data_IF_588017526256
#
_entry.id   IF_588017526256
#
_cell.length_a   1.000
_cell.length_b   1.000
_cell.length_c   1.000
_cell.angle_alpha   90.00
_cell.angle_beta   90.00
_cell.angle_gamma   90.00
#
_symmetry.space_group_name_H-M   'P 1'
#
loop_
_entity.id
_entity.type
_entity.pdbx_description
1 polymer ?
#
# COMPACT_ATOMS: atom_id res chain seq x y z
N UNK A 1 -23.95 25.09 68.89
CA UNK A 1 -22.83 24.30 69.41
C UNK A 1 -22.77 22.95 69.28
N UNK A 2 -21.80 22.25 69.29
CA UNK A 2 -21.76 20.75 68.79
C UNK A 2 -22.47 20.38 67.25
N UNK A 3 -21.26 19.94 66.57
CA UNK A 3 -19.45 19.52 66.40
C UNK A 3 -19.27 18.94 65.02
N UNK A 4 -18.33 18.57 64.32
CA UNK A 4 -17.54 18.43 63.21
C UNK A 4 -18.04 17.28 62.60
N UNK A 5 -18.01 17.12 61.31
CA UNK A 5 -18.57 15.89 60.10
C UNK A 5 -16.87 15.65 60.02
N UNK A 6 -16.69 14.04 59.42
CA UNK A 6 -15.63 13.62 60.02
C UNK A 6 -14.75 13.87 58.61
N UNK A 7 -13.09 13.83 59.12
CA UNK A 7 -12.31 14.10 58.12
C UNK A 7 -12.39 12.86 56.64
N UNK A 8 -11.56 13.07 55.93
CA UNK A 8 -11.35 12.21 54.72
C UNK A 8 -10.00 11.92 55.12
N UNK A 9 -9.71 10.30 54.06
CA UNK A 9 -8.55 9.69 54.47
C UNK A 9 -7.48 10.57 53.13
N UNK A 10 -6.36 10.12 53.58
CA UNK A 10 -5.31 10.57 52.72
C UNK A 10 -4.70 9.87 51.50
N UNK A 11 -5.29 9.92 50.06
CA UNK A 11 -4.81 9.36 48.64
C UNK A 11 -2.86 9.30 48.88
N UNK A 12 -2.83 8.26 48.87
CA UNK A 12 -1.00 7.71 48.61
C UNK A 12 -1.32 8.30 47.14
N UNK A 13 -0.31 9.47 46.82
CA UNK A 13 0.48 9.43 45.49
C UNK A 13 1.38 8.53 45.30
N UNK A 14 1.04 7.25 44.57
CA UNK A 14 2.45 6.60 44.37
C UNK A 14 3.27 7.70 43.33
N UNK A 15 4.13 8.10 43.27
CA UNK A 15 5.52 8.59 41.74
C UNK A 15 5.73 7.62 41.17
N UNK A 16 5.38 7.09 40.38
CA UNK A 16 6.42 5.68 39.54
C UNK A 16 6.57 6.50 38.61
N UNK A 17 7.61 7.30 37.59
CA UNK A 17 8.15 7.99 36.81
C UNK A 17 7.78 7.08 35.43
N UNK A 18 7.13 7.82 34.25
CA UNK A 18 7.33 6.80 32.77
C UNK A 18 8.53 6.77 32.66
N UNK A 19 8.75 5.54 31.96
CA UNK A 19 10.00 5.26 31.49
C UNK A 19 10.17 5.18 30.49
N UNK A 20 9.67 6.47 30.01
CA UNK A 20 10.34 7.15 28.44
C UNK A 20 11.18 8.26 28.83
N UNK A 21 12.59 8.33 29.12
CA UNK A 21 13.56 9.73 28.91
C UNK A 21 15.16 8.93 29.15
N UNK A 22 16.02 8.63 27.79
CA UNK A 22 17.21 8.70 27.48
C UNK A 22 16.88 7.79 26.01
N UNK A 23 16.86 7.95 25.02
CA UNK A 23 17.55 8.02 23.77
C UNK A 23 17.54 9.39 23.09
N UNK A 24 18.52 10.20 23.34
CA UNK A 24 18.76 11.22 22.49
C UNK A 24 20.46 11.39 22.54
N UNK A 25 21.08 10.75 21.22
CA UNK A 25 22.60 11.37 20.71
C UNK A 25 23.56 10.80 20.99
N UNK A 26 24.44 9.72 20.37
CA UNK A 26 26.04 9.99 20.39
C UNK A 26 26.02 10.08 19.06
N UNK A 27 26.68 11.29 18.58
CA UNK A 27 27.08 11.31 16.77
C UNK A 27 28.80 10.99 17.65
N UNK A 28 28.94 9.63 16.81
CA UNK A 28 30.31 9.28 16.54
C UNK A 28 30.48 9.44 15.11
N UNK A 29 31.59 10.46 15.00
CA UNK A 29 32.17 10.82 13.31
C UNK A 29 33.23 9.95 13.74
N UNK A 30 33.50 8.72 12.87
CA UNK A 30 34.66 7.76 12.79
C UNK A 30 35.09 8.06 10.68
N UNK A 31 36.44 8.81 10.99
CA UNK A 31 36.95 8.97 9.97
C UNK A 31 37.41 7.25 9.56
N UNK A 32 37.54 6.47 8.37
CA UNK A 32 37.88 5.11 7.94
C UNK A 32 38.45 5.57 6.70
N UNK A 33 39.86 5.99 6.41
CA UNK A 33 40.35 5.95 5.39
C UNK A 33 41.16 4.38 4.69
N UNK A 34 40.15 3.96 3.98
CA UNK A 34 41.22 2.36 3.79
C UNK A 34 41.10 2.17 2.08
N UNK A 35 42.26 2.56 1.48
CA UNK A 35 42.62 2.49 0.06
C UNK A 35 43.14 1.25 0.06
N UNK A 36 42.78 0.20 -1.08
CA UNK A 36 43.45 -0.43 -1.90
C UNK A 36 42.72 -2.02 -2.29
N UNK A 37 42.56 -2.31 -3.44
CA UNK A 37 42.18 -3.49 -4.32
C UNK A 37 41.53 -4.58 -4.42
N UNK A 38 40.44 -4.79 -5.19
CA UNK A 38 40.44 -5.99 -6.08
C UNK A 38 39.78 -7.11 -5.88
N UNK A 39 38.97 -7.64 -5.80
CA UNK A 39 38.73 -9.64 -5.72
C UNK A 39 37.88 -10.14 -5.18
N UNK A 40 36.42 -10.01 -5.10
CA UNK A 40 35.83 -11.05 -4.17
C UNK A 40 34.52 -11.59 -5.34
N UNK A 41 35.04 -12.91 -5.94
CA UNK A 41 34.30 -13.99 -5.20
C UNK A 41 32.71 -13.69 -5.09
N UNK A 42 32.03 -14.60 -5.79
CA UNK A 42 30.60 -14.84 -5.83
C UNK A 42 30.07 -14.98 -4.02
N UNK A 43 29.95 -14.59 -2.91
CA UNK A 43 28.82 -15.03 -2.06
C UNK A 43 27.41 -15.58 -1.95
N UNK A 44 27.27 -16.66 -1.86
CA UNK A 44 26.55 -17.68 -1.80
C UNK A 44 25.16 -16.72 -1.33
N UNK A 45 24.06 -16.75 -1.85
CA UNK A 45 22.58 -15.85 -1.96
C UNK A 45 22.06 -15.74 -0.66
N UNK A 46 22.61 -16.26 0.42
CA UNK A 46 22.53 -16.50 1.65
C UNK A 46 22.82 -15.07 2.38
N UNK A 47 23.70 -15.01 2.50
CA UNK A 47 25.32 -14.59 3.15
C UNK A 47 24.95 -13.00 3.27
N UNK A 48 24.04 -12.41 1.84
CA UNK A 48 23.48 -11.15 1.93
C UNK A 48 22.38 -10.51 2.22
N UNK A 49 21.81 -11.28 3.42
CA UNK A 49 20.45 -11.11 3.90
C UNK A 49 20.55 -10.01 5.12
N UNK A 50 21.96 -10.20 6.02
CA UNK A 50 21.80 -9.25 7.48
C UNK A 50 22.17 -7.90 6.52
N UNK A 51 21.60 -6.55 7.16
CA UNK A 51 21.74 -5.62 6.37
C UNK A 51 21.34 -4.99 5.30
N UNK A 52 20.33 -5.95 4.29
CA UNK A 52 20.01 -5.53 3.71
C UNK A 52 18.60 -4.82 3.35
N UNK A 53 18.05 -4.94 4.06
CA UNK A 53 16.45 -4.37 4.47
C UNK A 53 16.71 -2.59 5.48
N UNK A 54 16.30 -1.81 5.16
CA UNK A 54 16.03 -0.51 5.37
C UNK A 54 17.35 0.17 4.65
N UNK A 55 17.94 -0.43 4.08
CA UNK A 55 19.51 0.18 3.57
C UNK A 55 19.07 0.88 2.11
N UNK A 56 20.00 2.58 1.67
CA UNK A 56 20.09 2.42 0.46
C UNK A 56 21.10 1.98 -0.63
N UNK A 57 20.58 2.21 -1.70
CA UNK A 57 20.93 1.43 -2.76
C UNK A 57 20.94 1.93 -3.74
N UNK A 58 22.30 1.99 -4.74
CA UNK A 58 22.18 2.44 -5.93
C UNK A 58 20.63 1.93 -7.08
N UNK A 59 20.73 3.01 -8.15
CA UNK A 59 19.73 2.74 -8.86
C UNK A 59 20.17 2.36 -10.09
N UNK A 60 20.02 1.99 -10.78
CA UNK A 60 19.93 1.67 -12.36
C UNK A 60 18.63 1.40 -13.09
N UNK A 61 17.69 2.18 -13.78
CA UNK A 61 16.62 1.96 -14.54
C UNK A 61 17.14 0.58 -15.18
N UNK A 62 16.04 -0.34 -15.85
CA UNK A 62 15.78 -1.56 -16.47
C UNK A 62 16.66 -0.64 -18.01
N UNK A 63 17.21 -1.73 -18.94
CA UNK A 63 17.72 -1.04 -20.04
C UNK A 63 16.50 -0.68 -21.00
N UNK A 64 15.83 -0.92 -21.18
CA UNK A 64 14.30 -0.89 -21.94
C UNK A 64 13.36 0.53 -21.23
N UNK A 65 13.68 0.84 -19.89
CA UNK A 65 13.34 2.19 -19.55
C UNK A 65 14.94 3.28 -19.51
N UNK A 66 15.42 2.86 -19.81
CA UNK A 66 17.39 3.95 -19.50
C UNK A 66 16.99 5.20 -20.37
N UNK A 67 15.62 5.07 -20.94
CA UNK A 67 15.64 6.76 -21.87
C UNK A 67 14.80 7.90 -21.25
N UNK A 68 14.27 6.71 -20.20
CA UNK A 68 13.07 7.24 -19.29
C UNK A 68 13.88 8.74 -18.46
N UNK A 69 12.98 9.85 -18.33
CA UNK A 69 13.41 10.90 -17.26
C UNK A 69 12.88 10.42 -15.49
N UNK A 70 13.68 11.14 -14.85
CA UNK A 70 13.33 11.00 -13.38
C UNK A 70 14.12 9.93 -13.01
N UNK A 71 14.64 8.92 -13.20
CA UNK A 71 15.26 8.07 -12.94
C UNK A 71 16.28 7.99 -11.58
N UNK A 72 15.84 8.18 -10.22
CA UNK A 72 16.71 8.40 -9.38
C UNK A 72 18.03 7.67 -8.84
N UNK A 73 19.07 8.68 -8.72
CA UNK A 73 20.02 7.90 -8.34
C UNK A 73 20.22 6.74 -7.51
N UNK A 74 19.43 7.01 -6.74
CA UNK A 74 19.48 5.61 -5.74
C UNK A 74 17.86 5.13 -5.07
N UNK A 75 17.69 4.22 -4.74
CA UNK A 75 16.16 3.90 -3.55
C UNK A 75 17.07 3.29 -1.96
N UNK A 76 15.87 3.62 -1.22
CA UNK A 76 15.68 2.31 -0.41
C UNK A 76 14.87 0.93 -0.50
N UNK A 77 15.40 -0.01 0.37
CA UNK A 77 15.21 -0.85 0.47
C UNK A 77 14.06 -1.62 1.21
N UNK A 78 12.63 -1.21 1.23
CA UNK A 78 11.60 -1.02 2.03
C UNK A 78 10.31 -2.30 2.12
N UNK A 79 10.77 -2.99 0.94
CA UNK A 79 9.87 -3.93 0.74
C UNK A 79 10.38 -5.37 0.63
N UNK A 80 9.58 -6.87 0.60
CA UNK A 80 10.10 -7.82 0.45
C UNK A 80 10.10 -8.44 -1.20
N UNK A 81 10.77 -8.46 -2.01
CA UNK A 81 10.96 -8.43 -3.42
C UNK A 81 11.88 -9.69 -3.88
N UNK A 82 11.58 -10.28 -4.60
CA UNK A 82 10.19 -10.38 -6.07
C UNK A 82 9.08 -11.38 -4.82
N UNK A 83 8.17 -10.36 -5.44
CA UNK A 83 6.51 -10.57 -4.54
C UNK A 83 6.04 -11.88 -4.96
N UNK A 84 5.47 -13.06 -4.67
CA UNK A 84 5.13 -14.02 -5.07
C UNK A 84 3.90 -14.20 -6.14
N UNK A 85 4.24 -15.09 -7.22
CA UNK A 85 3.40 -15.34 -8.42
C UNK A 85 2.67 -16.39 -8.40
N UNK A 86 1.53 -17.17 -8.34
CA UNK A 86 0.89 -18.11 -8.20
C UNK A 86 -0.44 -18.33 -9.07
N UNK A 87 -1.19 -19.70 -9.49
CA UNK A 87 -2.04 -19.48 -10.08
C UNK A 87 -3.31 -19.36 -9.17
N UNK A 88 -4.07 -18.49 -9.70
CA UNK A 88 -5.36 -18.00 -8.52
C UNK A 88 -6.35 -19.53 -9.19
N UNK A 89 -6.78 -20.34 -8.11
CA UNK A 89 -8.10 -20.95 -9.01
C UNK A 89 -9.13 -19.79 -8.40
N UNK A 90 -9.97 -19.85 -9.75
CA UNK A 90 -11.21 -18.82 -9.60
C UNK A 90 -12.08 -19.73 -10.29
N UNK A 91 -13.36 -19.91 -10.00
CA UNK A 91 -14.37 -20.82 -10.35
C UNK A 91 -14.99 -19.80 -11.47
N UNK A 92 -15.65 -20.31 -12.72
CA UNK A 92 -16.60 -20.31 -13.26
C UNK A 92 -15.84 -19.45 -14.65
N UNK A 93 -14.34 -19.90 -15.09
CA UNK A 93 -13.43 -18.56 -15.80
C UNK A 93 -14.35 -19.32 -17.37
N UNK A 94 -14.02 -17.97 -18.44
CA UNK A 94 -14.67 -18.51 -20.11
C UNK A 94 -12.91 -19.75 -20.27
N UNK A 95 -13.71 -20.49 -21.42
CA UNK A 95 -12.98 -21.56 -21.54
C UNK A 95 -11.54 -21.29 -21.84
N UNK A 96 -10.48 -22.50 -21.69
CA UNK A 96 -9.00 -22.02 -21.61
C UNK A 96 -8.77 -21.46 -20.80
N UNK A 97 -9.34 -20.34 -20.49
CA UNK A 97 -8.56 -18.98 -19.51
C UNK A 97 -8.10 -19.83 -18.29
N UNK A 98 -6.83 -18.70 -17.91
CA UNK A 98 -6.07 -19.20 -16.53
C UNK A 98 -6.10 -17.71 -15.60
N UNK A 99 -6.04 -17.74 -14.68
CA UNK A 99 -5.96 -16.61 -13.76
C UNK A 99 -4.95 -16.68 -12.86
N UNK A 100 -3.67 -15.90 -12.61
CA UNK A 100 -2.53 -15.78 -11.39
C UNK A 100 -2.82 -14.78 -11.11
N UNK A 101 -2.02 -14.69 -9.87
CA UNK A 101 -2.22 -13.47 -8.86
C UNK A 101 -0.59 -13.17 -8.32
N UNK A 102 -0.09 -12.00 -8.88
CA UNK A 102 0.51 -11.51 -7.66
C UNK A 102 0.48 -11.10 -6.68
N UNK A 103 1.79 -11.19 -5.61
CA UNK A 103 1.47 -11.33 -4.35
C UNK A 103 1.67 -10.14 -4.08
N UNK A 104 1.22 -8.87 -4.33
CA UNK A 104 2.09 -7.20 -3.67
C UNK A 104 1.34 -6.78 -2.42
N UNK A 105 0.59 -7.61 -2.22
CA UNK A 105 -0.11 -7.33 -0.75
C UNK A 105 0.78 -8.19 0.04
N UNK A 106 2.02 -8.68 -0.43
CA UNK A 106 3.63 -9.35 0.44
C UNK A 106 4.39 -8.75 0.40
N UNK A 107 4.31 -7.41 -0.01
CA UNK A 107 5.46 -6.47 -0.32
C UNK A 107 6.05 -6.10 1.08
N UNK A 108 5.44 -5.91 2.08
CA UNK A 108 6.10 -5.85 3.26
C UNK A 108 5.46 -4.38 3.85
N UNK A 109 6.52 -3.68 4.67
CA UNK A 109 6.29 -2.62 5.01
C UNK A 109 4.73 -2.89 5.73
N UNK A 110 4.69 -3.86 7.01
CA UNK A 110 3.27 -4.14 7.66
C UNK A 110 2.34 -4.10 6.24
N UNK A 111 2.35 -5.04 5.33
CA UNK A 111 0.99 -5.40 4.79
C UNK A 111 0.59 -4.09 4.00
N UNK A 112 1.91 -3.06 3.40
CA UNK A 112 1.50 -1.79 2.75
C UNK A 112 1.50 -2.09 1.35
N UNK A 113 1.41 -3.19 1.21
CA UNK A 113 0.81 -3.55 -0.83
C UNK A 113 2.01 -2.82 -1.19
N UNK A 114 0.95 -2.33 -2.57
CA UNK A 114 1.52 -1.57 -3.89
C UNK A 114 2.53 -0.47 -3.30
N UNK A 115 1.96 0.23 -2.35
CA UNK A 115 2.45 1.91 -1.67
C UNK A 115 3.92 1.24 -1.36
N UNK A 116 4.21 0.67 -0.84
CA UNK A 116 5.98 0.09 -0.67
C UNK A 116 6.86 0.65 -2.07
N UNK A 117 6.52 -0.15 -2.89
CA UNK A 117 7.12 -0.01 -4.25
C UNK A 117 7.41 1.48 -4.49
N UNK A 118 6.46 2.56 -4.61
CA UNK A 118 6.23 3.45 -4.88
C UNK A 118 7.24 4.47 -3.67
N UNK A 119 6.62 4.23 -2.33
CA UNK A 119 7.88 4.62 -1.54
C UNK A 119 9.60 4.90 -1.54
N UNK A 120 10.20 3.68 -2.02
CA UNK A 120 11.10 3.01 -1.97
C UNK A 120 11.95 4.51 -2.81
N UNK A 121 11.48 5.03 -4.01
CA UNK A 121 12.18 6.37 -4.86
C UNK A 121 11.84 7.39 -4.36
N UNK A 122 10.60 7.90 -3.89
CA UNK A 122 9.64 8.55 -3.11
C UNK A 122 10.52 9.18 -1.69
N UNK A 123 10.76 8.56 -0.92
CA UNK A 123 11.52 8.92 0.04
C UNK A 123 12.93 8.49 0.24
N UNK A 124 13.39 8.31 -1.24
CA UNK A 124 14.55 8.55 -1.25
C UNK A 124 15.32 9.70 -2.10
N UNK A 125 14.01 10.37 -2.96
CA UNK A 125 14.35 11.57 -2.84
C UNK A 125 13.98 12.32 -1.75
N UNK A 126 12.88 12.35 -1.09
CA UNK A 126 12.62 13.55 0.58
C UNK A 126 13.81 13.18 1.15
N UNK A 127 15.05 12.36 1.49
CA UNK A 127 16.40 12.49 2.33
C UNK A 127 17.13 13.02 1.43
N UNK A 128 17.28 12.57 -0.14
CA UNK A 128 18.37 13.56 -0.46
C UNK A 128 17.70 15.34 -0.32
N UNK A 129 16.54 15.44 -0.65
CA UNK A 129 16.40 16.41 -0.14
C UNK A 129 16.81 17.59 1.37
N UNK A 130 17.53 16.79 2.39
CA UNK A 130 17.42 16.91 3.38
C UNK A 130 15.99 16.93 4.21
N UNK A 131 14.91 16.60 3.82
CA UNK A 131 13.50 16.57 4.16
C UNK A 131 13.74 15.95 5.92
N UNK A 132 13.00 16.44 6.77
CA UNK A 132 12.80 16.55 8.18
C UNK A 132 11.86 15.39 8.43
N UNK A 133 10.38 15.99 7.73
CA UNK A 133 8.83 15.37 7.68
C UNK A 133 8.28 14.91 6.56
N UNK A 134 7.39 14.38 5.96
CA UNK A 134 6.73 13.95 5.11
C UNK A 134 5.70 14.24 5.38
N UNK A 135 4.70 15.02 4.18
CA UNK A 135 3.01 15.17 4.00
C UNK A 135 2.70 14.42 2.92
N UNK A 136 1.40 13.75 3.63
CA UNK A 136 0.84 13.33 2.43
C UNK A 136 -1.21 13.23 2.67
N UNK A 137 -1.70 13.02 2.02
CA UNK A 137 -3.38 13.50 2.19
C UNK A 137 -3.90 11.85 1.84
N UNK A 138 -5.18 11.42 2.21
CA UNK A 138 -5.78 10.42 1.97
C UNK A 138 -7.02 9.97 3.03
N UNK A 139 -7.67 9.20 2.91
CA UNK A 139 -9.06 8.44 3.61
C UNK A 139 -8.78 8.42 4.93
N UNK A 140 -9.55 8.33 5.71
CA UNK A 140 -9.75 7.41 7.22
C UNK A 140 -8.95 5.97 7.51
N UNK A 141 -9.10 5.27 6.10
CA UNK A 141 -8.66 3.92 6.17
C UNK A 141 -7.69 3.87 4.68
N UNK A 142 -6.77 4.79 4.37
CA UNK A 142 -5.92 5.22 3.62
C UNK A 142 -4.86 4.23 3.58
N UNK A 143 -4.86 3.46 2.84
CA UNK A 143 -3.44 1.84 2.65
C UNK A 143 -2.13 3.58 2.44
N UNK A 144 -2.07 4.17 2.07
CA UNK A 144 -1.19 5.17 1.73
C UNK A 144 -0.47 5.67 2.34
N UNK A 145 -1.51 6.31 3.64
CA UNK A 145 -0.90 7.33 4.63
C UNK A 145 -0.10 6.51 5.87
N UNK A 146 -1.10 5.28 5.84
CA UNK A 146 -0.11 4.46 6.76
C UNK A 146 1.15 3.62 6.43
N UNK A 147 1.15 3.34 4.91
CA UNK A 147 1.95 3.36 4.50
C UNK A 147 3.52 3.94 4.37
N UNK A 148 3.15 5.94 4.00
CA UNK A 148 3.92 6.39 4.29
C UNK A 148 4.11 7.20 5.54
N UNK A 149 3.44 6.74 6.62
CA UNK A 149 3.72 7.16 8.55
C UNK A 149 4.63 5.97 8.07
N UNK A 150 4.39 4.50 7.71
CA UNK A 150 5.63 3.83 8.68
C UNK A 150 6.64 3.42 8.02
N UNK A 151 6.66 4.50 6.65
CA UNK A 151 8.09 4.38 6.28
C UNK A 151 8.96 5.54 6.03
N UNK A 152 8.09 6.27 6.44
CA UNK A 152 8.74 7.63 7.57
C UNK A 152 9.26 7.40 8.69
N UNK A 153 8.75 6.87 9.83
CA UNK A 153 9.49 5.95 10.36
C UNK A 153 10.87 5.51 10.39
N UNK A 154 10.68 4.90 9.46
CA UNK A 154 12.13 3.64 9.36
C UNK A 154 13.28 4.90 8.94
N UNK A 155 13.20 6.10 8.00
CA UNK A 155 13.90 7.00 7.73
C UNK A 155 13.97 8.09 8.54
N UNK A 156 13.58 7.98 10.02
CA UNK A 156 13.84 9.20 11.01
C UNK A 156 13.06 10.18 10.59
N UNK A 157 11.41 10.16 9.73
CA UNK A 157 11.09 11.51 9.51
C UNK A 157 9.47 11.33 10.32
N UNK A 158 9.51 12.43 10.13
CA UNK A 158 8.21 12.64 10.86
C UNK A 158 7.16 12.69 9.81
N UNK A 159 6.15 12.42 10.12
CA UNK A 159 5.12 12.23 9.04
C UNK A 159 3.47 12.78 9.54
N UNK A 160 3.41 13.88 8.89
CA UNK A 160 2.21 14.77 8.95
C UNK A 160 0.91 13.66 7.69
N UNK A 161 -0.39 13.59 8.07
CA UNK A 161 -1.46 13.56 7.69
C UNK A 161 -2.45 14.33 7.62
N UNK A 162 -3.15 14.76 6.30
CA UNK A 162 -4.52 15.13 6.05
C UNK A 162 -5.54 13.65 5.43
N UNK A 163 -6.25 13.95 6.56
CA UNK A 163 -7.36 12.96 6.31
C UNK A 163 -8.68 13.37 6.11
N UNK A 164 -9.41 12.80 4.85
CA UNK A 164 -11.09 13.48 4.87
C UNK A 164 -11.88 12.56 5.42
N UNK A 165 -12.70 13.01 6.23
CA UNK A 165 -13.71 12.35 6.31
C UNK A 165 -15.11 12.97 6.41
N UNK A 166 -16.24 12.52 6.88
CA UNK A 166 -17.64 13.60 6.64
C UNK A 166 -17.77 14.85 7.61
N UNK A 167 -18.72 15.99 6.61
CA UNK A 167 -18.64 17.04 7.36
C UNK A 167 -19.08 16.64 8.85
N UNK A 168 -19.59 15.38 9.29
CA UNK A 168 -20.15 15.28 10.53
C UNK A 168 -19.53 15.15 11.44
N UNK A 169 -18.35 14.59 11.51
CA UNK A 169 -17.26 14.09 11.83
C UNK A 169 -15.73 14.73 11.81
N UNK A 170 -16.16 15.77 10.92
CA UNK A 170 -14.36 16.30 11.46
C UNK A 170 -14.03 17.12 12.49
N UNK A 171 -14.58 17.28 13.06
CA UNK A 171 -14.49 18.07 14.28
C UNK A 171 -14.73 17.38 15.59
N UNK A 172 -14.76 15.25 15.43
CA UNK A 172 -14.64 14.22 16.44
C UNK A 172 -13.39 13.48 16.21
N UNK A 173 -12.83 12.82 16.97
CA UNK A 173 -12.10 11.76 16.95
C UNK A 173 -12.37 10.72 15.93
N UNK A 174 -11.11 10.23 14.86
CA UNK A 174 -12.13 9.43 13.79
C UNK A 174 -11.90 7.87 14.47
N UNK A 175 -11.20 7.91 15.76
CA UNK A 175 -10.96 6.54 16.42
C UNK A 175 -9.80 5.82 16.36
N UNK A 176 -9.41 4.26 16.04
CA UNK A 176 -8.63 3.36 16.36
C UNK A 176 -8.75 2.37 15.57
N UNK A 177 -9.45 2.28 14.27
CA UNK A 177 -9.73 0.87 13.53
C UNK A 177 -8.86 1.14 12.49
N UNK A 178 -8.66 -0.03 12.07
CA UNK A 178 -7.51 -0.57 10.50
C UNK A 178 -6.65 0.36 10.58
N UNK A 179 -6.31 0.76 9.25
CA UNK A 179 -4.87 1.54 9.14
C UNK A 179 -4.61 2.99 9.87
N UNK A 180 -5.73 3.80 10.32
CA UNK A 180 -5.71 4.73 11.73
C UNK A 180 -5.10 3.94 12.67
N UNK A 181 -5.62 2.83 13.34
CA UNK A 181 -4.75 2.37 14.36
C UNK A 181 -2.71 2.50 14.18
N UNK A 182 -2.68 1.50 13.15
CA UNK A 182 -1.00 1.88 12.75
C UNK A 182 -0.58 3.36 12.39
N UNK A 183 -1.57 4.37 11.80
CA UNK A 183 -1.13 5.88 12.23
C UNK A 183 -0.52 6.01 13.09
N UNK A 184 -1.34 5.97 14.21
CA UNK A 184 -1.66 6.31 15.45
C UNK A 184 -0.18 6.06 16.39
N UNK A 185 -0.44 4.69 16.31
CA UNK A 185 1.04 3.46 16.91
C UNK A 185 2.36 4.43 17.07
N UNK A 186 2.47 4.74 15.26
CA UNK A 186 3.67 5.56 14.39
C UNK A 186 3.71 6.74 15.14
N UNK A 187 2.94 7.27 15.88
CA UNK A 187 2.84 9.04 16.00
C UNK A 187 2.73 9.70 15.07
N UNK A 188 2.20 9.39 13.92
CA UNK A 188 1.78 10.79 12.76
C UNK A 188 0.70 11.92 13.30
N UNK A 189 1.06 12.48 12.63
CA UNK A 189 0.33 13.73 12.73
C UNK A 189 -0.67 14.10 12.05
N UNK A 190 -2.44 14.12 12.74
CA UNK A 190 -3.47 13.94 11.80
C UNK A 190 -4.04 14.93 11.89
N UNK A 191 -4.06 15.67 10.56
CA UNK A 191 -5.50 16.96 10.37
C UNK A 191 -6.52 16.52 9.64
N UNK A 192 -7.29 16.72 10.15
CA UNK A 192 -8.81 16.00 9.37
C UNK A 192 -9.05 17.26 8.30
N UNK A 193 -9.99 16.63 7.36
CA UNK A 193 -10.75 17.73 6.68
C UNK A 193 -11.92 17.28 6.51
N UNK A 194 -13.09 17.72 5.90
CA UNK A 194 -14.30 17.28 5.13
C UNK A 194 -13.99 16.85 3.88
N UNK A 195 -14.81 15.46 3.42
CA UNK A 195 -15.08 15.50 1.98
C UNK A 195 -15.19 16.68 1.23
N UNK A 196 -16.05 17.32 1.24
CA UNK A 196 -16.53 18.83 1.01
C UNK A 196 -15.52 19.54 1.25
N UNK A 197 -14.39 20.14 2.01
CA UNK A 197 -13.31 20.85 2.03
C UNK A 197 -12.41 20.39 0.63
N UNK A 198 -11.66 18.87 0.99
CA UNK A 198 -11.14 18.29 0.22
C UNK A 198 -12.12 18.20 -1.44
N UNK A 199 -12.47 18.54 -1.91
CA UNK A 199 -13.50 18.57 -2.98
C UNK A 199 -13.62 19.70 -3.43
N UNK A 200 -13.80 21.07 -2.84
CA UNK A 200 -13.45 22.22 -3.11
C UNK A 200 -11.92 22.85 -3.08
N UNK A 201 -11.09 22.55 -2.12
CA UNK A 201 -9.87 22.67 -2.20
C UNK A 201 -8.63 21.86 -3.06
N UNK A 202 -9.09 20.73 -3.44
CA UNK A 202 -8.04 19.83 -3.64
C UNK A 202 -6.49 19.14 -2.97
N UNK A 203 -6.09 18.01 -3.27
CA UNK A 203 -4.84 17.94 -2.57
C UNK A 203 -3.77 18.70 -2.40
N UNK A 204 -3.66 19.02 -3.56
CA UNK A 204 -2.29 19.67 -3.81
C UNK A 204 -2.28 20.81 -2.94
N UNK A 205 -3.60 21.79 -3.11
CA UNK A 205 -3.70 22.84 -2.38
C UNK A 205 -3.55 22.62 -0.67
N UNK A 206 -4.30 21.82 -0.53
CA UNK A 206 -4.22 21.19 1.19
C UNK A 206 -2.82 20.66 1.74
N UNK A 207 -1.84 19.98 1.05
CA UNK A 207 -0.80 19.91 1.12
C UNK A 207 0.17 20.73 0.93
N UNK A 208 0.08 21.85 0.30
CA UNK A 208 1.03 22.93 0.31
C UNK A 208 0.62 23.96 1.34
N UNK A 209 -0.37 24.36 1.92
CA UNK A 209 -1.00 25.24 3.02
C UNK A 209 -0.55 24.48 3.64
N UNK A 210 -0.51 23.40 4.55
CA UNK A 210 0.22 22.31 5.48
C UNK A 210 1.78 22.30 5.53
N UNK A 211 2.36 22.60 4.71
CA UNK A 211 3.97 23.02 3.59
C UNK A 211 4.32 24.01 4.15
N UNK A 212 3.16 25.29 3.83
CA UNK A 212 3.40 26.52 4.30
C UNK A 212 3.59 26.50 5.65
N UNK A 213 2.88 26.11 6.71
CA UNK A 213 2.91 25.90 7.95
C UNK A 213 4.40 25.19 8.47
N UNK A 214 4.34 23.86 8.00
CA UNK A 214 5.44 23.87 8.62
C UNK A 214 7.20 24.10 8.27
N UNK A 215 6.92 25.35 6.81
CA UNK A 215 8.37 25.91 6.47
C UNK A 215 8.28 26.91 7.84
N UNK A 216 7.31 27.25 8.45
CA UNK A 216 7.50 28.75 8.84
C UNK A 216 7.65 28.33 10.33
N UNK A 217 7.63 27.29 10.76
CA UNK A 217 7.78 26.44 11.74
C UNK A 217 9.27 25.94 12.11
N UNK A 218 9.92 26.38 10.73
CA UNK A 218 11.15 25.71 10.80
C UNK A 218 11.59 24.38 10.15
N UNK A 219 10.64 23.80 9.88
CA UNK A 219 10.94 22.49 9.29
C UNK A 219 11.26 22.38 8.23
N UNK A 220 11.99 21.36 7.30
CA UNK A 220 11.71 20.64 5.77
C UNK A 220 10.77 19.77 4.97
N UNK A 221 9.70 19.97 4.78
CA UNK A 221 8.26 19.51 4.90
C UNK A 221 8.38 18.73 2.97
N UNK A 222 8.57 17.90 2.63
CA UNK A 222 8.70 16.87 1.40
C UNK A 222 6.78 16.34 1.35
N UNK A 223 6.77 16.69 0.32
CA UNK A 223 5.10 16.44 0.15
C UNK A 223 5.10 15.41 -0.83
N UNK A 224 4.25 13.89 -0.64
CA UNK A 224 3.66 12.92 -1.17
C UNK A 224 2.01 12.92 -1.39
N UNK A 225 2.25 13.04 -3.10
CA UNK A 225 1.10 13.40 -3.82
C UNK A 225 0.24 11.94 -3.10
N UNK A 226 -1.26 12.16 -3.29
CA UNK A 226 -1.98 10.63 -2.81
C UNK A 226 -1.56 9.66 -3.48
N UNK A 227 -1.72 8.57 -2.97
CA UNK A 227 -0.99 7.11 -3.20
C UNK A 227 0.67 7.15 -3.76
N UNK A 228 1.01 7.75 -3.50
CA UNK A 228 2.56 8.19 -4.14
C UNK A 228 2.78 7.98 -5.25
N UNK A 229 1.70 8.91 -6.27
CA UNK A 229 1.00 8.85 -7.53
C UNK A 229 1.93 10.43 -8.10
N UNK A 230 3.13 10.23 -8.74
CA UNK A 230 3.55 11.34 -9.26
C UNK A 230 4.89 10.37 -10.50
N UNK A 231 5.70 11.20 -11.65
CA UNK A 231 5.91 10.82 -12.60
C UNK A 231 7.78 9.53 -11.51
N UNK A 232 8.12 10.24 -10.68
CA UNK A 232 9.25 9.98 -9.49
C UNK A 232 8.43 8.24 -9.09
N UNK A 233 7.46 8.40 -8.40
CA UNK A 233 6.45 7.36 -7.90
C UNK A 233 6.24 5.95 -8.52
N UNK A 234 5.85 6.12 -10.31
CA UNK A 234 5.73 5.63 -11.27
C UNK A 234 7.18 4.44 -12.00
N UNK A 235 8.17 4.90 -11.19
CA UNK A 235 9.19 4.03 -11.25
C UNK A 235 9.10 2.75 -10.03
N UNK A 236 8.26 2.90 -9.17
CA UNK A 236 8.51 1.46 -8.47
C UNK A 236 7.84 0.57 -8.76
N UNK A 237 6.56 0.79 -9.92
CA UNK A 237 5.62 0.04 -10.65
C UNK A 237 6.22 -0.59 -11.95
N UNK A 238 7.49 0.65 -12.39
CA UNK A 238 8.30 0.24 -13.64
C UNK A 238 9.52 -0.71 -13.60
N UNK A 239 9.47 -1.48 -12.11
CA UNK A 239 10.46 -2.07 -11.45
C UNK A 239 9.90 -3.47 -11.10
N UNK A 240 8.49 -3.19 -10.65
CA UNK A 240 7.81 -4.48 -10.53
C UNK A 240 7.65 -5.04 -11.90
N UNK A 241 7.69 -4.69 -13.64
CA UNK A 241 7.60 -4.79 -14.50
C UNK A 241 8.88 -5.71 -15.05
N UNK A 242 10.01 -4.77 -14.85
CA UNK A 242 11.56 -5.57 -14.62
C UNK A 242 11.32 -6.93 -13.53
N UNK A 243 11.08 -6.98 -12.56
CA UNK A 243 10.69 -8.10 -11.58
C UNK A 243 10.39 -9.25 -12.21
N UNK A 244 8.50 -9.05 -12.93
CA UNK A 244 7.83 -9.53 -13.31
C UNK A 244 8.54 -10.33 -14.45
N UNK A 245 9.54 -9.90 -15.19
CA UNK A 245 9.86 -10.50 -16.39
C UNK A 245 10.98 -11.34 -16.10
N UNK A 246 12.30 -11.47 -14.84
CA UNK A 246 12.82 -11.75 -14.39
C UNK A 246 12.10 -13.06 -13.60
N UNK A 247 11.08 -12.89 -13.00
CA UNK A 247 10.34 -14.02 -12.60
C UNK A 247 9.67 -15.09 -13.48
N UNK A 248 9.12 -14.42 -14.78
CA UNK A 248 8.88 -15.43 -15.78
C UNK A 248 10.28 -15.82 -16.75
N UNK A 249 11.22 -15.50 -16.94
CA UNK A 249 12.32 -15.92 -17.53
C UNK A 249 13.19 -17.00 -16.54
N UNK A 250 13.09 -16.51 -15.24
CA UNK A 250 13.50 -18.28 -13.93
C UNK A 250 12.06 -19.34 -13.99
N UNK A 251 11.32 -19.12 -14.68
CA UNK A 251 9.90 -19.91 -14.53
C UNK A 251 9.87 -20.89 -15.76
N UNK A 252 10.19 -20.54 -16.92
CA UNK A 252 10.41 -20.87 -18.28
C UNK A 252 8.92 -21.05 -18.72
N UNK A 253 8.05 -21.36 -18.13
CA UNK A 253 7.04 -22.10 -18.95
C UNK A 253 5.64 -21.00 -18.75
N UNK A 254 5.73 -19.84 -18.76
CA UNK A 254 4.25 -18.57 -18.19
C UNK A 254 4.89 -17.59 -19.05
N UNK A 255 3.75 -17.14 -19.48
CA UNK A 255 3.84 -15.63 -20.71
C UNK A 255 2.39 -15.31 -20.17
N UNK A 256 2.13 -13.82 -19.97
CA UNK A 256 0.85 -13.61 -19.45
C UNK A 256 0.27 -12.40 -20.73
N UNK A 257 -0.61 -13.02 -20.68
CA UNK A 257 -1.34 -12.23 -21.76
C UNK A 257 -1.72 -10.75 -21.23
N UNK A 258 -2.47 -10.64 -20.13
CA UNK A 258 -3.04 -9.71 -19.59
C UNK A 258 -2.19 -9.54 -18.31
N UNK A 259 -2.34 -8.38 -17.68
CA UNK A 259 -2.57 -7.28 -16.65
C UNK A 259 -3.51 -7.07 -15.90
N UNK A 260 -3.98 -7.45 -14.83
CA UNK A 260 -5.59 -6.25 -14.65
C UNK A 260 -4.82 -6.45 -13.00
N UNK A 261 -5.85 -5.07 -12.60
CA UNK A 261 -5.52 -4.26 -11.74
C UNK A 261 -6.49 -3.41 -10.92
N UNK A 262 -6.83 -2.64 -9.48
CA UNK A 262 -7.63 -2.00 -9.59
C UNK A 262 -6.50 -0.45 -9.77
N UNK A 263 -7.90 0.80 -10.16
CA UNK A 263 -6.72 1.78 -10.24
C UNK A 263 -7.82 2.91 -9.21
N UNK A 264 -7.17 3.37 -8.21
CA UNK A 264 -7.61 4.44 -7.14
C UNK A 264 -6.41 5.89 -7.29
N UNK A 265 -5.77 6.25 -7.76
CA UNK A 265 -4.72 7.06 -8.08
C UNK A 265 -3.71 7.16 -8.85
N UNK A 266 -3.55 5.86 -10.12
CA UNK A 266 -2.95 6.22 -11.52
C UNK A 266 -1.55 5.79 -11.53
N UNK A 267 -0.86 6.06 -10.26
CA UNK A 267 0.76 6.15 -10.49
C UNK A 267 0.90 4.18 -10.44
N UNK A 268 0.21 3.40 -9.90
CA UNK A 268 0.51 1.79 -10.34
C UNK A 268 0.02 1.29 -11.67
N UNK A 269 -0.95 2.31 -12.24
CA UNK A 269 -1.45 1.27 -13.83
C UNK A 269 -0.90 2.19 -14.59
N UNK A 270 0.01 3.66 -14.91
CA UNK A 270 0.93 3.82 -14.91
C UNK A 270 2.55 3.11 -15.31
N UNK A 271 2.81 2.58 -14.08
CA UNK A 271 4.36 1.90 -14.33
C UNK A 271 3.47 1.00 -14.72
N UNK A 272 3.19 -0.26 -14.78
CA UNK A 272 2.67 -1.77 -14.90
C UNK A 272 2.46 -1.03 -16.38
N UNK A 273 1.59 -0.11 -17.17
CA UNK A 273 1.68 -0.09 -18.91
C UNK A 273 3.07 0.72 -19.06
N UNK A 274 3.11 1.60 -18.65
CA UNK A 274 4.58 1.88 -19.36
C UNK A 274 5.58 0.98 -19.36
N UNK A 275 5.69 0.16 -18.19
CA UNK A 275 7.02 -0.95 -18.12
C UNK A 275 6.14 -1.97 -19.31
N UNK A 276 5.20 -2.83 -18.75
CA UNK A 276 4.94 -4.04 -20.44
C UNK A 276 5.03 -3.30 -22.04
N UNK A 277 4.31 -2.09 -21.86
CA UNK A 277 4.55 -1.75 -23.15
C UNK A 277 6.12 -1.40 -23.64
N UNK A 278 7.23 -1.09 -23.07
CA UNK A 278 8.18 -1.03 -23.62
C UNK A 278 9.49 -2.10 -22.89
N UNK A 279 8.71 -2.56 -22.16
CA UNK A 279 9.63 -4.70 -21.76
C UNK A 279 9.22 -5.65 -23.21
N UNK A 280 9.89 -6.72 -22.62
CA UNK A 280 9.55 -8.01 -23.56
C UNK A 280 8.35 -8.57 -23.27
N UNK A 281 7.71 -8.10 -22.03
CA UNK A 281 6.58 -8.57 -21.39
C UNK A 281 5.12 -8.39 -22.26
N UNK A 282 4.77 -6.99 -22.77
CA UNK A 282 4.25 -6.83 -23.64
C UNK A 282 2.80 -7.23 -23.14
N UNK A 283 2.14 -7.66 -21.97
CA UNK A 283 1.27 -7.71 -21.64
C UNK A 283 0.07 -6.45 -21.32
N UNK A 284 -1.16 -7.36 -22.41
CA UNK A 284 -1.96 -5.76 -22.48
C UNK A 284 -2.79 -5.15 -20.59
N UNK A 285 -3.02 -4.25 -20.28
CA UNK A 285 -2.76 -3.72 -19.31
C UNK A 285 -4.61 -3.66 -19.29
N UNK A 286 -5.15 -3.93 -18.01
CA UNK A 286 -6.84 -3.13 -17.93
C UNK A 286 -6.40 -2.85 -16.52
N UNK A 287 -6.86 -1.62 -16.04
CA UNK A 287 -7.44 -0.84 -14.95
C UNK A 287 -8.79 -0.87 -14.86
N UNK A 288 -9.44 -0.98 -13.79
CA UNK A 288 -10.78 -1.08 -13.36
C UNK A 288 -11.11 0.81 -12.42
N UNK A 289 -11.51 1.50 -12.38
CA UNK A 289 -10.98 2.47 -11.73
C UNK A 289 -12.06 2.90 -10.26
N UNK A 290 -11.93 2.53 -9.49
CA UNK A 290 -12.48 2.70 -7.98
C UNK A 290 -13.10 3.76 -7.36
N UNK A 291 -12.67 4.87 -7.77
CA UNK A 291 -13.16 6.53 -7.04
C UNK A 291 -13.99 7.67 -8.25
N UNK A 292 -12.83 7.53 -9.36
CA UNK A 292 -13.37 8.35 -10.43
C UNK A 292 -13.06 7.98 -11.72
N UNK A 293 -13.86 8.49 -12.84
CA UNK A 293 -13.90 8.19 -13.80
C UNK A 293 -12.97 7.74 -14.72
N UNK A 294 -12.90 6.84 -15.79
CA UNK A 294 -11.90 6.79 -16.49
C UNK A 294 -10.85 7.54 -17.30
N UNK A 295 -12.13 8.73 -17.98
CA UNK A 295 -11.43 9.40 -18.51
C UNK A 295 -10.28 10.65 -18.06
N UNK A 296 -10.71 10.75 -16.45
CA UNK A 296 -9.90 11.68 -15.53
C UNK A 296 -8.15 10.89 -15.09
N UNK A 297 -8.47 9.38 -15.42
CA UNK A 297 -7.30 8.40 -14.95
C UNK A 297 -6.60 8.43 -16.32
N UNK A 298 -7.24 8.92 -17.54
CA UNK A 298 -6.64 8.61 -18.65
C UNK A 298 -5.62 10.33 -18.35
N UNK A 299 -6.44 11.26 -18.57
CA UNK A 299 -5.61 12.73 -18.34
C UNK A 299 -4.20 12.46 -17.14
N UNK A 300 -4.59 12.15 -15.91
CA UNK A 300 -4.16 11.76 -14.93
C UNK A 300 -2.68 10.95 -15.46
N UNK A 301 -2.73 9.51 -15.89
CA UNK A 301 -1.69 8.58 -16.48
C UNK A 301 -0.75 9.73 -16.95
N UNK A 302 -1.56 10.15 -18.12
CA UNK A 302 -0.72 11.13 -19.43
C UNK A 302 -0.11 11.92 -18.45
N UNK A 303 -0.44 12.85 -17.89
CA UNK A 303 0.61 13.60 -16.83
C UNK A 303 1.69 13.37 -16.15
N UNK A 304 1.55 11.68 -15.78
CA UNK A 304 2.49 11.03 -15.28
C UNK A 304 3.51 10.64 -16.00
N UNK A 305 3.66 9.69 -17.33
CA UNK A 305 3.84 9.31 -18.54
C UNK A 305 4.63 10.60 -19.46
N UNK A 306 3.93 11.80 -19.37
CA UNK A 306 4.89 12.81 -19.49
C UNK A 306 5.84 13.23 -19.00
N UNK A 307 5.91 13.53 -17.70
CA UNK A 307 7.02 13.60 -16.84
C UNK A 307 7.80 12.58 -16.87
N UNK A 308 7.91 11.63 -17.32
CA UNK A 308 9.40 10.76 -17.43
C UNK A 308 9.45 10.70 -19.07
N UNK A 309 8.66 11.86 -19.77
CA UNK A 309 9.22 11.73 -21.03
C UNK A 309 9.12 10.78 -22.20
N UNK A 310 8.23 9.78 -21.77
CA UNK A 310 8.20 8.33 -22.59
C UNK A 310 7.53 8.59 -24.24
N UNK A 311 6.81 9.49 -24.56
CA UNK A 311 6.61 9.77 -26.07
C UNK A 311 5.26 9.04 -26.22
N UNK A 312 4.89 8.40 -25.45
CA UNK A 312 3.71 7.31 -25.23
C UNK A 312 2.26 8.24 -24.71
N UNK A 313 1.32 7.52 -25.67
CA UNK A 313 0.07 8.07 -25.01
C UNK A 313 -0.64 6.79 -24.54
N UNK A 314 -1.54 7.34 -23.11
CA UNK A 314 -1.98 6.73 -22.18
C UNK A 314 -2.95 5.96 -22.90
N UNK A 315 -4.09 6.02 -23.65
CA UNK A 315 -5.00 5.13 -24.20
C UNK A 315 -4.56 3.97 -25.31
N UNK A 316 -3.02 4.36 -25.66
CA UNK A 316 -2.22 3.22 -26.43
C UNK A 316 -1.57 1.88 -25.60
N UNK A 317 -1.91 2.21 -24.45
CA UNK A 317 -1.23 1.47 -23.30
C UNK A 317 -1.71 0.74 -22.39
N UNK A 318 -2.59 1.52 -21.54
CA UNK A 318 -3.60 1.00 -21.17
C UNK A 318 -5.11 0.75 -20.98
N UNK A 319 -5.70 0.20 -20.86
CA UNK A 319 -7.56 0.11 -20.87
C UNK A 319 -7.83 0.35 -19.82
N UNK A 320 -8.74 1.51 -19.57
CA UNK A 320 -9.14 1.50 -18.06
C UNK A 320 -10.86 1.62 -17.94
N UNK A 321 -11.67 1.04 -17.16
CA UNK A 321 -12.43 0.71 -17.10
C UNK A 321 -13.51 0.95 -16.01
N UNK A 322 -14.54 1.38 -15.90
CA UNK A 322 -15.19 1.98 -14.39
C UNK A 322 -15.65 0.45 -13.72
N UNK A 323 -15.08 1.07 -12.35
CA UNK A 323 -15.52 -0.18 -11.35
C UNK A 323 -16.45 0.68 -10.19
N UNK A 324 -16.40 1.95 -9.85
CA UNK A 324 -16.69 2.63 -9.24
C UNK A 324 -17.44 2.46 -8.17
N UNK A 325 -18.43 1.25 -8.37
CA UNK A 325 -19.91 1.18 -7.77
C UNK A 325 -21.01 2.57 -7.20
N UNK A 326 -21.20 2.34 -5.95
CA UNK A 326 -21.11 3.45 -5.04
C UNK A 326 -20.60 4.41 -5.73
N UNK A 327 -19.65 4.27 -5.60
CA UNK A 327 -18.04 5.75 -5.37
C UNK A 327 -17.30 5.10 -4.11
N UNK A 328 -15.95 5.94 -4.30
CA UNK A 328 -14.83 5.90 -3.53
C UNK A 328 -14.68 4.98 -2.09
N UNK A 329 -14.60 3.81 -1.89
CA UNK A 329 -14.56 3.05 -0.52
C UNK A 329 -16.23 3.02 -0.06
N UNK A 330 -17.16 3.04 -0.75
CA UNK A 330 -18.60 3.24 -0.20
C UNK A 330 -19.10 1.60 -1.55
N UNK A 331 -19.67 0.57 -0.82
CA UNK A 331 -19.96 -0.75 -1.40
C UNK A 331 -21.21 -1.54 -1.48
N UNK A 332 -21.53 -1.87 -2.84
CA UNK A 332 -22.95 -2.62 -3.06
C UNK A 332 -22.85 -4.12 -1.88
N UNK A 333 -24.19 -4.28 -1.84
CA UNK A 333 -24.74 -5.63 -1.54
C UNK A 333 -23.66 -7.17 -1.78
N UNK A 334 -23.44 -6.55 -3.16
CA UNK A 334 -22.64 -7.90 -3.72
C UNK A 334 -21.49 -7.88 -4.39
N UNK A 335 -20.75 -6.19 -3.83
CA UNK A 335 -19.79 -6.20 -3.85
C UNK A 335 -18.71 -6.78 -2.65
N UNK A 336 -19.33 -6.61 -1.21
CA UNK A 336 -19.19 -7.23 -0.25
C UNK A 336 -19.29 -8.69 0.01
N UNK A 337 -20.64 -9.13 -0.75
CA UNK A 337 -20.74 -10.06 -0.54
C UNK A 337 -19.91 -11.46 -1.81
N UNK A 338 -19.00 -10.46 -2.73
CA UNK A 338 -18.29 -11.24 -3.55
C UNK A 338 -16.61 -11.41 -2.60
N UNK A 339 -16.71 -10.38 -1.87
CA UNK A 339 -15.25 -10.05 -1.05
C UNK A 339 -15.45 -11.64 -0.33
N UNK A 340 -16.53 -11.57 0.35
CA UNK A 340 -16.65 -12.93 1.34
C UNK A 340 -16.54 -14.16 0.48
N UNK A 341 -17.27 -14.48 -0.58
CA UNK A 341 -16.90 -15.86 -1.57
C UNK A 341 -15.78 -16.33 -1.93
N UNK A 342 -15.20 -15.09 -2.38
CA UNK A 342 -13.96 -15.26 -3.28
C UNK A 342 -12.94 -15.85 -1.91
N UNK A 343 -13.00 -14.81 -0.83
CA UNK A 343 -11.87 -15.50 0.47
C UNK A 343 -12.09 -16.66 1.29
N UNK A 344 -13.73 -17.51 1.02
CA UNK A 344 -14.20 -18.15 1.46
C UNK A 344 -13.43 -19.53 0.12
N UNK A 345 -13.64 -19.28 -1.22
CA UNK A 345 -13.15 -20.32 -2.20
C UNK A 345 -11.96 -20.69 -2.44
N UNK A 346 -11.16 -19.75 -2.64
CA UNK A 346 -9.64 -19.41 -2.93
C UNK A 346 -8.53 -19.61 -1.54
N UNK A 347 -9.64 -18.53 -0.40
CA UNK A 347 -8.15 -18.40 0.91
C UNK A 347 -7.78 -16.76 0.48
N UNK A 348 -7.65 -16.04 -0.27
CA UNK A 348 -7.20 -15.08 -0.52
C UNK A 348 -8.22 -14.06 -0.25
N UNK A 349 -7.91 -13.22 1.03
CA UNK A 349 -8.94 -12.13 1.39
C UNK A 349 -8.52 -10.65 0.66
N UNK A 350 -9.69 -9.94 0.18
CA UNK A 350 -9.13 -8.83 -0.90
C UNK A 350 -10.04 -7.37 0.15
N UNK A 351 -9.37 -6.71 -0.11
CA UNK A 351 -10.22 -5.33 0.21
C UNK A 351 -11.47 -5.02 -0.47
N UNK A 352 -12.43 -4.46 0.31
CA UNK A 352 -13.73 -4.10 -0.37
C UNK A 352 -13.47 -3.02 -1.16
N UNK A 353 -12.67 -1.92 -0.79
CA UNK A 353 -12.22 -0.55 -1.71
C UNK A 353 -11.86 -0.61 -2.92
N UNK A 354 -10.39 -1.47 -3.11
CA UNK A 354 -9.65 -1.89 -3.87
C UNK A 354 -9.60 -3.06 -4.55
N UNK A 355 -8.68 -3.65 -3.78
CA UNK A 355 -8.45 -5.02 -5.00
C UNK A 355 -9.67 -6.22 -5.24
N UNK A 356 -10.85 -5.64 -4.22
CA UNK A 356 -12.03 -6.81 -4.51
C UNK A 356 -13.00 -6.16 -5.50
N UNK A 357 -13.00 -5.01 -5.22
CA UNK A 357 -13.80 -3.81 -6.92
C UNK A 357 -13.27 -4.43 -7.70
N UNK A 358 -11.76 -4.26 -8.01
CA UNK A 358 -10.99 -5.09 -9.25
C UNK A 358 -11.26 -6.10 -9.92
N UNK A 359 -10.95 -7.29 -8.58
CA UNK A 359 -11.31 -8.60 -8.61
C UNK A 359 -13.08 -8.78 -9.17
N UNK A 360 -13.45 -8.26 -8.31
CA UNK A 360 -14.81 -8.33 -8.94
C UNK A 360 -15.45 -7.84 -10.76
N UNK A 361 -14.93 -6.62 -10.99
CA UNK A 361 -15.12 -5.84 -12.06
C UNK A 361 -14.43 -6.83 -13.32
N UNK A 362 -13.69 -7.20 -12.84
CA UNK A 362 -12.34 -8.41 -13.93
C UNK A 362 -13.65 -9.93 -14.30
N UNK A 363 -13.67 -10.47 -13.20
CA UNK A 363 -14.96 -11.69 -13.51
C UNK A 363 -16.45 -11.05 -13.88
N UNK A 364 -16.58 -10.07 -13.03
CA UNK A 364 -18.20 -9.72 -14.21
C UNK A 364 -17.43 -9.32 -15.75
N UNK A 365 -16.81 -8.98 -15.98
CA UNK A 365 -16.16 -8.74 -17.39
C UNK A 365 -16.30 -9.76 -18.61
N UNK A 366 -15.42 -10.73 -17.38
CA UNK A 366 -14.97 -12.07 -18.14
C UNK A 366 -16.69 -12.69 -17.83
N UNK A 367 -17.46 -13.10 -17.27
CA UNK A 367 -18.68 -13.51 -17.27
C UNK A 367 -19.75 -12.39 -18.55
N UNK A 368 -19.88 -11.24 -18.49
CA UNK A 368 -20.00 -10.58 -19.94
C UNK A 368 -19.62 -10.93 -20.90
N UNK A 369 -18.53 -10.78 -21.44
CA UNK A 369 -17.68 -10.91 -22.82
C UNK A 369 -16.50 -11.97 -22.76
N UNK A 370 -17.21 -12.86 -22.45
CA UNK A 370 -16.26 -14.81 -22.57
C UNK A 370 -15.64 -14.57 -23.53
N UNK A 371 -15.13 -13.71 -24.98
CA UNK A 371 -14.76 -14.36 -26.17
C UNK A 371 -13.58 -13.63 -26.20
N UNK A 372 -13.49 -12.00 -25.32
CA UNK A 372 -12.16 -11.42 -25.43
C UNK A 372 -11.49 -12.19 -24.44
N UNK A 373 -11.60 -13.44 -23.48
CA UNK A 373 -11.01 -13.83 -22.19
C UNK A 373 -9.89 -15.43 -22.85
N UNK A 374 -11.38 -15.74 -23.86
CA UNK A 374 -10.92 -17.46 -24.13
C UNK A 374 -8.92 -17.77 -24.46
N UNK A 375 -8.81 -18.49 -23.56
CA UNK A 375 -7.48 -18.70 -23.66
C UNK A 375 -6.54 -18.00 -23.20
N UNK A 376 -6.72 -17.30 -22.49
CA UNK A 376 -5.80 -15.91 -22.21
C UNK A 376 -5.63 -16.11 -20.71
N UNK A 377 -3.95 -16.19 -20.49
CA UNK A 377 -3.32 -16.33 -19.13
C UNK A 377 -3.21 -14.87 -18.67
N UNK A 378 -4.06 -14.78 -17.85
CA UNK A 378 -4.16 -13.57 -16.63
C UNK A 378 -3.60 -13.14 -15.90
N UNK A 379 -2.70 -12.12 -15.20
CA UNK A 379 -2.18 -11.74 -14.22
C UNK A 379 -3.05 -10.45 -13.72
N UNK A 380 -3.61 -10.99 -12.38
CA UNK A 380 -4.04 -10.02 -11.16
C UNK A 380 -2.96 -9.68 -10.20
N UNK A 381 -3.07 -8.23 -10.32
CA UNK A 381 -1.81 -7.68 -9.41
C UNK A 381 -2.88 -7.16 -8.01
N UNK A 382 -2.85 -8.19 -7.29
CA UNK A 382 -3.38 -7.94 -4.97
C UNK A 382 -2.36 -6.58 -4.91
N UNK A 383 -2.86 -5.60 -4.81
CA UNK A 383 -2.46 -4.32 -4.12
C UNK A 383 -2.19 -4.12 -2.93
N UNK A 384 -2.58 -5.11 -1.59
CA UNK A 384 -2.70 -5.40 -0.49
C UNK A 384 -4.24 -4.45 -0.18
N UNK A 385 -4.50 -3.90 1.06
CA UNK A 385 -5.65 -3.22 1.56
C UNK A 385 -6.08 -3.82 3.19
N UNK A 386 -5.42 -5.14 3.18
CA UNK A 386 -6.16 -6.06 4.36
C UNK A 386 -6.81 -5.19 5.33
N UNK A 387 -6.53 -3.72 5.95
CA UNK A 387 -6.33 -3.57 7.32
C UNK A 387 -7.79 -1.98 7.25
N UNK A 388 -8.19 -1.94 5.57
CA UNK A 388 -9.32 -1.27 5.21
C UNK A 388 -10.44 -2.25 5.38
N UNK A 389 -10.69 -3.53 5.60
CA UNK A 389 -11.69 -4.54 6.15
C UNK A 389 -12.05 -3.76 7.38
N UNK A 390 -11.67 -3.68 8.22
CA UNK A 390 -12.24 -3.13 9.40
C UNK A 390 -13.34 -2.20 9.25
N UNK A 391 -12.84 -1.34 8.64
CA UNK A 391 -13.98 -0.49 8.50
C UNK A 391 -15.40 -0.72 7.73
N UNK A 392 -15.46 -1.91 7.22
CA UNK A 392 -16.69 -2.71 6.61
C UNK A 392 -17.43 -3.74 7.64
N UNK A 393 -16.66 -3.80 8.99
CA UNK A 393 -17.03 -5.19 9.79
C UNK A 393 -18.72 -5.05 10.00
N UNK A 394 -19.16 -3.90 10.31
CA UNK A 394 -20.72 -3.83 10.45
C UNK A 394 -21.21 -4.24 9.17
N UNK A 395 -21.12 -3.77 7.91
CA UNK A 395 -21.82 -4.35 6.64
C UNK A 395 -20.94 -5.49 6.40
N UNK A 396 -20.69 -6.39 6.79
CA UNK A 396 -19.98 -7.67 6.30
C UNK A 396 -20.29 -8.51 7.70
N UNK A 397 -20.69 -8.15 8.87
CA UNK A 397 -21.21 -9.10 9.83
C UNK A 397 -22.63 -10.08 9.67
N UNK A 398 -23.26 -9.52 9.02
CA UNK A 398 -24.66 -10.99 8.34
C UNK A 398 -23.75 -11.77 7.39
N UNK A 399 -22.73 -11.61 6.15
CA UNK A 399 -21.90 -12.23 5.29
C UNK A 399 -20.98 -13.03 6.15
N UNK A 400 -20.70 -12.84 7.15
CA UNK A 400 -19.77 -13.87 7.96
C UNK A 400 -20.24 -14.64 8.70
N UNK A 401 -19.75 -15.84 8.33
CA UNK A 401 -20.50 -17.43 8.99
C UNK A 401 -20.64 -17.14 10.28
N UNK A 402 -21.26 -18.38 10.78
CA UNK A 402 -21.77 -17.95 12.55
C UNK A 402 -20.45 -19.15 13.45
N UNK A 403 -20.52 -18.39 14.03
CA UNK A 403 -19.82 -19.25 15.42
C UNK A 403 -20.69 -19.98 16.32
N UNK A 404 -20.20 -21.35 16.60
CA UNK A 404 -20.81 -22.03 18.00
C UNK A 404 -20.28 -21.93 18.95
N UNK A 405 -20.45 -22.08 20.22
CA UNK A 405 -19.72 -22.88 21.38
C UNK A 405 -19.49 -24.05 21.18
N UNK A 406 -18.65 -24.38 21.11
CA UNK A 406 -18.42 -26.20 21.32
C UNK A 406 -18.96 -26.76 22.43
N UNK A 407 -20.05 -28.00 22.27
CA UNK A 407 -20.10 -27.99 23.37
C UNK A 407 -19.04 -29.20 24.06
N UNK A 408 -19.21 -29.00 24.81
CA UNK A 408 -17.94 -29.46 26.30
C UNK A 408 -18.28 -30.60 26.84
N UNK A 409 -18.25 -32.15 27.21
CA UNK A 409 -18.84 -32.66 27.43
C UNK A 409 -18.22 -32.65 29.11
N UNK A 410 -18.73 -32.09 30.29
CA UNK A 410 -17.67 -31.87 31.58
C UNK A 410 -17.05 -33.08 31.84
N UNK A 411 -17.58 -34.45 31.68
CA UNK A 411 -16.76 -36.01 32.17
C UNK A 411 -15.19 -35.64 31.07
N UNK A 412 -15.14 -35.23 30.43
CA UNK A 412 -13.84 -35.47 29.74
C UNK A 412 -12.45 -34.88 30.50
N UNK A 413 -11.93 -35.95 31.44
CA UNK A 413 -10.98 -35.60 32.34
C UNK A 413 -9.63 -35.11 31.21
N UNK A 414 -9.08 -33.88 32.26
CA UNK A 414 -7.83 -33.52 31.79
C UNK A 414 -7.08 -34.75 31.76
N UNK A 415 -6.41 -35.05 30.70
CA UNK A 415 -5.24 -36.06 31.10
C UNK A 415 -3.77 -35.68 31.98
N UNK A 416 -3.39 -35.66 33.34
CA UNK A 416 -2.01 -35.98 33.63
C UNK A 416 -1.08 -35.73 33.04
N UNK A 417 -0.06 -35.02 32.84
CA UNK A 417 1.36 -34.98 32.12
C UNK A 417 1.06 -34.55 30.88
N UNK A 418 0.12 -34.32 29.94
CA UNK A 418 -0.16 -33.66 28.45
C UNK A 418 -0.24 -32.19 29.05
N UNK A 419 1.08 -31.00 28.78
CA UNK A 419 0.96 -29.69 28.85
C UNK A 419 -0.08 -29.07 27.88
N UNK A 420 -0.59 -27.95 28.65
CA UNK A 420 -0.49 -27.02 28.13
C UNK A 420 0.26 -26.08 26.97
N UNK A 421 -0.06 -26.44 25.58
CA UNK A 421 0.61 -26.04 24.47
C UNK A 421 0.18 -24.78 24.08
N UNK A 422 0.90 -23.83 24.88
CA UNK A 422 0.66 -22.49 25.00
C UNK A 422 1.20 -21.73 23.41
#
# INVERSE_FOLDING_TARGET
MLLRPPLPLPVAVSSTPPLFSRLAAVRRRSSIAATGMAGVSAASPAAAQIGSFLSKKPYAPPSWASHLALAPPHTFSLGHFPTPIHKWNLPNLPEGTEVWIKRDDLSGMQLSGNKVRKLEFLLSDAVAQGADCVITVGGIQSNHCRATAVAAKYLNLDCYLILRTSKLLVDEDPGLVGNLLVERLLGAHIDLVSKEEYGKIGSVALADLLKKRLLEEGRKPYVIPVGGSNSLGTWGYIEAVRELEQQIQLSGDVQFDDIVVACGSGGTIAGLALGSKLSSLKAKVHAFSVCDDPEYFYDYVQGLIDGLQSGLDSHDIVSIQNAKGLGYAMNTAEELKFVKDIAAATGIVLDPVYSGKGAYAMLKDMAANPSKWNGRKVLFVHTGGLLGLYDKVDQMSSLAGSWRRMDLEESVPRKDGTGKMF
#
